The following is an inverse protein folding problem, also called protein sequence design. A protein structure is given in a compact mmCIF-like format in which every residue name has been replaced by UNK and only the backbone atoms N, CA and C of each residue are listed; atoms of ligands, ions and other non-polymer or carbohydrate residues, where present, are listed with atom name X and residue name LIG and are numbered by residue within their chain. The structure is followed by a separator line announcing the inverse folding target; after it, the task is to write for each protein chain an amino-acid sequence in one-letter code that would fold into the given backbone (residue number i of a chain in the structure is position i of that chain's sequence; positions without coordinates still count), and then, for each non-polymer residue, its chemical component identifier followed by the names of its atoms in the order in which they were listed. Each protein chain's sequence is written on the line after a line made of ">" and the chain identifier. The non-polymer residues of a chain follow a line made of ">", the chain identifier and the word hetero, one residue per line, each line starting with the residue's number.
data_IF_492257878723
#
_entry.id   IF_492257878723
#
_cell.length_a   1.000
_cell.length_b   1.000
_cell.length_c   1.000
_cell.angle_alpha   90.00
_cell.angle_beta   90.00
_cell.angle_gamma   90.00
#
_symmetry.space_group_name_H-M   'P 1'
#
loop_
_entity.id
_entity.type
_entity.pdbx_description
1 polymer ?
#
# COMPACT_ATOMS: atom_id res chain seq x y z
N UNK A 1 33.97 -10.86 -21.92
CA UNK A 1 34.27 -9.83 -22.13
C UNK A 1 33.50 -9.37 -23.69
N UNK A 2 32.59 -8.95 -24.37
CA UNK A 2 32.00 -8.42 -25.77
C UNK A 2 30.91 -7.03 -25.19
N UNK A 3 31.45 -6.01 -25.32
CA UNK A 3 30.62 -5.02 -25.28
C UNK A 3 30.30 -4.28 -26.68
N UNK A 4 29.06 -4.89 -27.21
CA UNK A 4 28.91 -4.79 -28.51
C UNK A 4 28.34 -3.23 -28.42
N UNK A 5 28.97 -1.99 -29.11
CA UNK A 5 28.27 -0.78 -29.43
C UNK A 5 27.64 -0.77 -30.46
N UNK A 6 26.22 0.05 -30.10
CA UNK A 6 25.44 0.48 -31.26
C UNK A 6 24.24 0.93 -30.31
N UNK A 7 24.85 2.28 -30.08
CA UNK A 7 24.22 3.99 -29.98
C UNK A 7 23.01 4.02 -31.57
N UNK A 8 22.16 3.71 -31.13
CA UNK A 8 21.25 3.73 -32.81
C UNK A 8 19.87 2.61 -32.77
N UNK A 9 20.77 1.60 -32.15
CA UNK A 9 20.05 -0.03 -32.32
C UNK A 9 18.82 -0.33 -31.07
N UNK A 10 17.25 0.21 -31.95
CA UNK A 10 16.46 -0.48 -30.50
C UNK A 10 16.75 -1.97 -30.00
N UNK A 11 16.53 -2.04 -29.02
CA UNK A 11 16.58 -3.70 -28.21
C UNK A 11 15.01 -3.88 -28.16
N UNK A 12 15.00 -4.87 -28.92
CA UNK A 12 13.45 -5.76 -28.98
C UNK A 12 13.94 -7.24 -28.55
N UNK A 13 12.62 -7.84 -28.63
CA UNK A 13 12.81 -9.38 -28.39
C UNK A 13 12.59 -9.57 -29.92
N UNK A 14 13.41 -11.20 -30.40
CA UNK A 14 13.06 -11.87 -30.99
C UNK A 14 11.56 -11.65 -32.20
N UNK A 15 11.24 -12.24 -31.18
CA UNK A 15 9.28 -11.93 -31.58
C UNK A 15 8.99 -10.79 -32.24
N UNK A 16 9.31 -9.58 -31.03
CA UNK A 16 9.13 -8.76 -31.39
C UNK A 16 9.51 -7.94 -32.51
N UNK A 17 10.59 -8.04 -33.47
CA UNK A 17 11.50 -7.52 -34.24
C UNK A 17 10.91 -8.42 -35.45
N UNK A 18 10.32 -9.34 -35.66
CA UNK A 18 9.65 -10.55 -36.68
C UNK A 18 8.34 -9.40 -36.64
N UNK A 19 7.49 -8.95 -35.42
CA UNK A 19 5.85 -8.50 -35.58
C UNK A 19 6.22 -7.47 -36.08
N UNK A 20 7.17 -6.51 -36.20
CA UNK A 20 7.50 -5.07 -36.43
C UNK A 20 7.56 -5.22 -37.90
N UNK A 21 8.37 -6.05 -38.48
CA UNK A 21 8.90 -6.28 -39.87
C UNK A 21 7.34 -6.85 -40.40
N UNK A 22 6.77 -7.65 -40.29
CA UNK A 22 5.61 -7.96 -40.74
C UNK A 22 4.28 -7.00 -40.85
N UNK A 23 4.38 -6.02 -39.55
CA UNK A 23 3.66 -4.81 -39.57
C UNK A 23 4.11 -3.77 -40.30
N UNK A 24 5.19 -3.57 -40.62
CA UNK A 24 6.14 -2.28 -41.73
C UNK A 24 6.15 -0.81 -40.48
N UNK A 25 6.45 -1.55 -38.96
CA UNK A 25 6.70 -0.56 -38.03
C UNK A 25 7.88 -0.23 -37.70
N UNK A 26 8.62 0.91 -37.81
CA UNK A 26 9.39 1.65 -37.28
C UNK A 26 9.24 1.04 -35.61
N UNK A 27 10.65 -0.01 -35.08
CA UNK A 27 10.76 -0.02 -33.66
C UNK A 27 11.71 1.03 -33.11
N UNK A 28 11.92 1.93 -33.78
CA UNK A 28 13.07 3.02 -32.79
C UNK A 28 11.49 4.09 -32.61
N UNK A 29 10.43 3.94 -32.94
CA UNK A 29 9.20 4.96 -32.51
C UNK A 29 8.63 4.08 -31.32
N UNK A 30 8.53 3.14 -30.85
CA UNK A 30 8.17 2.42 -30.35
C UNK A 30 8.95 2.42 -28.79
N UNK A 31 8.44 3.05 -27.54
CA UNK A 31 8.31 3.51 -26.75
C UNK A 31 8.36 1.39 -25.68
N UNK A 32 9.81 0.86 -25.22
CA UNK A 32 9.95 -0.52 -24.91
C UNK A 32 9.48 -0.94 -23.71
N UNK A 33 8.42 -1.40 -23.08
CA UNK A 33 8.36 -1.38 -21.98
C UNK A 33 8.91 -2.90 -20.95
N UNK A 34 9.40 -3.44 -22.01
CA UNK A 34 10.78 -4.54 -21.25
C UNK A 34 11.76 -4.77 -20.15
N UNK A 35 12.28 -5.84 -19.63
CA UNK A 35 13.37 -5.18 -19.19
C UNK A 35 14.64 -4.71 -19.91
N UNK A 36 15.22 -3.48 -19.26
CA UNK A 36 16.19 -2.86 -20.40
C UNK A 36 15.91 -2.17 -20.78
N UNK A 37 14.59 -1.44 -21.35
CA UNK A 37 14.00 -1.03 -21.97
C UNK A 37 13.71 -1.29 -23.52
N UNK A 38 13.29 -2.95 -23.75
CA UNK A 38 13.14 -3.82 -24.36
C UNK A 38 11.91 -3.60 -25.11
N UNK A 39 11.60 -3.18 -26.61
CA UNK A 39 10.53 -3.66 -27.52
C UNK A 39 9.88 -5.22 -27.05
N UNK A 40 8.79 -5.19 -26.61
CA UNK A 40 8.32 -6.85 -26.61
C UNK A 40 6.91 -6.92 -27.02
N UNK A 41 6.63 -8.07 -27.30
CA UNK A 41 5.58 -8.45 -28.16
C UNK A 41 4.20 -7.54 -27.99
N UNK A 42 3.63 -6.99 -26.87
CA UNK A 42 2.49 -6.39 -26.33
C UNK A 42 2.84 -4.74 -26.71
N UNK A 43 4.15 -4.13 -26.52
CA UNK A 43 4.13 -2.92 -27.40
C UNK A 43 4.10 -3.27 -28.96
N UNK A 44 4.53 -3.87 -29.68
CA UNK A 44 4.33 -3.51 -31.29
C UNK A 44 2.67 -3.88 -31.50
N UNK A 45 2.21 -4.69 -30.59
CA UNK A 45 0.92 -4.92 -30.94
C UNK A 45 0.05 -3.81 -30.22
N UNK A 46 0.19 -3.59 -29.29
CA UNK A 46 -0.08 -2.09 -29.08
C UNK A 46 -0.11 -0.81 -30.37
N UNK A 47 1.26 -0.57 -31.20
CA UNK A 47 1.60 0.16 -31.77
C UNK A 47 0.76 -0.18 -32.99
N UNK A 48 0.15 -1.81 -33.37
CA UNK A 48 -0.58 -2.15 -34.41
C UNK A 48 -1.89 -1.15 -34.66
N UNK A 49 -2.53 -1.94 -33.17
CA UNK A 49 -3.86 -1.66 -32.71
C UNK A 49 -4.60 0.20 -32.45
N UNK A 50 -2.95 0.44 -32.12
CA UNK A 50 -2.98 2.45 -31.98
C UNK A 50 -2.86 3.19 -33.42
N UNK A 51 -2.47 2.50 -34.62
CA UNK A 51 -2.81 3.48 -35.41
C UNK A 51 -1.62 4.35 -35.84
N UNK A 52 -0.42 3.93 -36.55
CA UNK A 52 0.18 4.90 -36.80
C UNK A 52 0.55 6.35 -35.76
N UNK A 53 2.38 6.40 -35.49
CA UNK A 53 2.79 6.80 -34.39
C UNK A 53 2.38 8.60 -34.31
N UNK A 54 1.80 8.89 -33.72
CA UNK A 54 1.66 10.72 -33.04
C UNK A 54 2.52 10.64 -32.14
N UNK A 55 3.53 11.37 -32.06
CA UNK A 55 4.88 12.03 -31.69
C UNK A 55 4.42 11.99 -30.44
N UNK A 56 4.86 10.93 -29.26
CA UNK A 56 4.70 11.76 -28.06
C UNK A 56 6.35 12.54 -27.84
N UNK A 57 6.07 13.73 -26.81
CA UNK A 57 6.32 15.11 -25.71
C UNK A 57 7.78 14.18 -25.62
N UNK A 58 8.99 14.71 -26.58
CA UNK A 58 10.38 15.08 -25.78
C UNK A 58 9.99 15.14 -24.34
N UNK A 59 10.18 13.48 -23.54
CA UNK A 59 11.02 13.12 -22.24
C UNK A 59 11.80 14.69 -21.60
N UNK A 60 12.34 15.32 -21.07
CA UNK A 60 13.46 15.79 -20.47
C UNK A 60 13.58 14.46 -19.55
N UNK A 61 15.28 15.05 -19.82
CA UNK A 61 16.23 13.96 -18.65
C UNK A 61 15.63 13.89 -16.93
N UNK A 62 15.57 12.78 -16.69
CA UNK A 62 15.33 12.30 -15.49
C UNK A 62 16.54 12.91 -14.54
N UNK A 63 16.18 14.04 -13.79
CA UNK A 63 16.47 14.63 -12.71
C UNK A 63 16.84 13.59 -11.84
N UNK A 64 17.91 13.16 -11.20
CA UNK A 64 17.91 12.22 -9.43
C UNK A 64 17.21 12.11 -8.88
N UNK A 65 16.29 11.98 -8.26
CA UNK A 65 15.31 11.86 -6.89
C UNK A 65 15.82 12.20 -6.09
N UNK A 66 15.67 13.40 -5.78
CA UNK A 66 15.77 13.19 -4.23
C UNK A 66 14.74 12.43 -3.47
N UNK A 67 15.04 11.87 -2.82
CA UNK A 67 14.65 10.87 -1.23
C UNK A 67 14.11 12.17 -0.38
N UNK A 68 12.93 11.95 -0.09
CA UNK A 68 11.97 12.87 0.68
C UNK A 68 11.76 14.19 0.35
N UNK A 69 10.26 13.53 -0.64
CA UNK A 69 9.39 14.94 -0.73
C UNK A 69 8.15 13.93 0.05
N UNK A 70 7.35 14.90 0.98
CA UNK A 70 6.36 13.81 1.23
C UNK A 70 5.35 14.19 0.03
N UNK A 71 4.90 12.44 0.13
CA UNK A 71 3.72 12.39 -0.91
C UNK A 71 2.65 14.01 -0.81
N UNK A 72 2.09 14.58 -1.67
CA UNK A 72 1.45 15.64 -1.75
C UNK A 72 0.32 14.67 -1.06
N UNK A 73 -0.44 15.46 -0.10
CA UNK A 73 -1.62 14.96 0.67
C UNK A 73 -2.95 15.00 -0.18
N UNK A 74 -3.44 14.23 -0.55
CA UNK A 74 -4.45 14.04 -1.24
C UNK A 74 -5.19 14.53 -1.15
N UNK A 75 -6.59 15.49 -1.46
CA UNK A 75 -7.14 16.62 -1.06
C UNK A 75 -8.00 15.90 -0.54
N UNK A 76 -8.46 16.15 0.37
CA UNK A 76 -9.79 15.55 1.30
C UNK A 76 -11.24 15.19 0.49
N UNK A 77 -10.98 14.20 0.12
CA UNK A 77 -11.96 13.55 -0.88
C UNK A 77 -13.80 13.40 0.84
N UNK A 78 -14.36 14.79 -0.01
CA UNK A 78 -15.71 15.27 0.36
C UNK A 78 -16.47 13.64 0.44
N UNK A 79 -16.51 13.29 1.81
CA UNK A 79 -17.28 12.32 2.40
C UNK A 79 -18.52 12.53 1.40
N UNK A 80 -19.07 11.18 0.62
CA UNK A 80 -20.65 11.08 0.65
C UNK A 80 -21.41 11.40 1.23
N UNK A 81 -22.91 12.29 1.18
CA UNK A 81 -23.52 12.35 1.76
C UNK A 81 -24.45 11.07 2.05
N UNK A 82 -24.90 10.94 3.02
CA UNK A 82 -25.76 9.92 3.73
C UNK A 82 -26.68 9.03 2.76
N UNK A 83 -27.40 10.12 1.73
CA UNK A 83 -28.23 10.13 0.76
C UNK A 83 -28.07 9.50 -0.30
N UNK A 84 -26.36 10.16 -0.57
CA UNK A 84 -25.73 9.72 -1.64
C UNK A 84 -25.76 7.64 -1.35
N UNK A 85 -25.27 7.55 -0.04
CA UNK A 85 -24.55 6.23 0.08
C UNK A 85 -26.04 5.45 0.22
N UNK A 86 -27.34 5.89 0.40
CA UNK A 86 -28.35 4.99 0.94
C UNK A 86 -28.58 4.78 -0.98
N UNK A 87 -28.72 5.54 -2.14
CA UNK A 87 -28.63 5.33 -3.66
C UNK A 87 -27.83 4.14 -3.55
N UNK A 88 -26.48 3.53 -3.45
CA UNK A 88 -25.86 2.74 -3.82
C UNK A 88 -26.47 0.77 -3.49
N UNK A 89 -27.60 1.36 -2.54
CA UNK A 89 -28.21 0.07 -2.43
C UNK A 89 -29.36 0.02 -2.72
N UNK A 90 -29.92 -1.08 -2.58
CA UNK A 90 -31.38 -1.44 -3.01
C UNK A 90 -32.60 -1.15 -2.05
N UNK A 91 -33.62 -0.31 -2.77
CA UNK A 91 -34.58 -0.04 -1.66
C UNK A 91 -35.08 -1.60 -0.62
N UNK A 92 -34.92 -1.55 0.39
CA UNK A 92 -35.07 -2.76 1.26
C UNK A 92 -33.76 -3.69 1.70
N UNK A 93 -32.53 -3.45 1.15
CA UNK A 93 -31.71 -4.60 1.28
C UNK A 93 -30.72 -3.80 2.36
N UNK A 94 -30.78 -2.93 3.30
CA UNK A 94 -30.38 -2.48 4.72
C UNK A 94 -30.89 -2.17 5.79
N UNK A 95 -30.34 -2.29 6.67
CA UNK A 95 -31.00 -1.67 8.13
C UNK A 95 -30.35 -0.59 8.52
N UNK A 96 -30.72 0.36 9.01
CA UNK A 96 -29.87 1.87 9.52
C UNK A 96 -29.84 1.64 10.81
N UNK A 97 -28.53 1.29 11.29
CA UNK A 97 -28.26 1.74 12.62
C UNK A 97 -27.83 3.05 12.93
N UNK A 98 -28.56 3.98 13.87
CA UNK A 98 -27.96 5.13 13.83
C UNK A 98 -26.75 5.37 14.70
N UNK A 99 -25.79 6.36 14.30
CA UNK A 99 -24.53 5.90 15.33
C UNK A 99 -24.30 6.76 16.63
N UNK A 100 -24.13 6.38 17.74
CA UNK A 100 -24.33 6.29 19.37
C UNK A 100 -23.18 8.06 19.12
N UNK A 101 -23.52 8.65 20.52
CA UNK A 101 -22.54 9.72 20.14
C UNK A 101 -21.10 9.58 20.72
N UNK A 102 -20.60 8.41 21.23
CA UNK A 102 -19.25 7.81 21.49
C UNK A 102 -18.60 7.23 19.87
N UNK A 103 -19.09 7.02 19.51
CA UNK A 103 -18.99 6.61 18.21
C UNK A 103 -18.45 7.72 16.71
N UNK A 104 -19.45 8.72 16.98
CA UNK A 104 -19.88 9.87 16.08
C UNK A 104 -18.04 10.85 16.81
N UNK A 105 -18.40 11.05 18.10
CA UNK A 105 -16.48 11.78 18.65
C UNK A 105 -15.50 10.33 18.50
N UNK A 106 -15.64 9.46 18.17
CA UNK A 106 -14.46 8.29 18.14
C UNK A 106 -14.36 8.56 16.41
N UNK A 107 -15.08 8.44 15.96
CA UNK A 107 -14.91 8.89 14.04
C UNK A 107 -14.52 10.34 13.69
N UNK A 108 -14.63 11.64 14.72
CA UNK A 108 -14.33 12.75 13.95
C UNK A 108 -12.90 12.84 14.78
N UNK A 109 -12.78 12.70 15.64
CA UNK A 109 -10.61 12.06 16.00
C UNK A 109 -10.19 11.58 15.11
N UNK A 110 -10.66 10.10 14.92
CA UNK A 110 -9.91 9.32 13.85
C UNK A 110 -9.12 9.95 12.28
N UNK A 111 -11.06 10.69 11.66
CA UNK A 111 -10.42 11.27 10.40
C UNK A 111 -10.18 12.48 10.47
N UNK A 112 -10.20 12.91 11.58
CA UNK A 112 -8.90 14.18 12.16
C UNK A 112 -7.72 13.76 12.32
N UNK A 113 -7.24 12.80 12.67
CA UNK A 113 -5.94 12.02 12.58
C UNK A 113 -5.67 11.91 11.52
N UNK A 114 -5.93 11.22 11.08
CA UNK A 114 -5.77 10.03 9.34
C UNK A 114 -5.38 11.07 8.51
N UNK A 115 -6.40 12.34 8.51
CA UNK A 115 -6.01 13.37 7.37
C UNK A 115 -5.16 14.06 7.30
N UNK A 116 -4.79 14.52 8.61
CA UNK A 116 -3.60 16.01 9.01
C UNK A 116 -2.48 15.35 9.30
N UNK A 117 -2.38 14.19 10.04
CA UNK A 117 -0.85 13.65 10.47
C UNK A 117 -0.42 12.66 9.26
N UNK A 118 1.04 13.04 9.09
CA UNK A 118 1.15 12.16 8.29
C UNK A 118 2.08 10.70 8.84
N UNK A 119 1.27 9.84 8.82
CA UNK A 119 1.55 8.51 9.13
C UNK A 119 2.52 7.83 8.59
N UNK A 120 3.60 7.22 9.36
CA UNK A 120 4.49 5.61 8.43
C UNK A 120 4.73 4.79 9.92
N UNK A 121 4.23 3.84 8.95
CA UNK A 121 4.32 2.67 9.81
C UNK A 121 5.89 1.69 9.91
N UNK A 122 6.49 1.72 11.24
CA UNK A 122 7.55 0.60 11.68
C UNK A 122 6.98 -0.59 11.71
N UNK A 123 7.75 -1.92 12.00
CA UNK A 123 7.46 -3.08 12.13
C UNK A 123 8.59 -3.71 12.79
N UNK A 124 8.91 -4.23 13.78
CA UNK A 124 10.30 -4.82 14.37
C UNK A 124 9.81 -6.36 15.50
N UNK A 125 10.60 -7.18 15.21
CA UNK A 125 10.31 -8.30 16.12
C UNK A 125 10.32 -8.54 17.55
N UNK A 126 9.95 -8.97 18.35
CA UNK A 126 10.85 -8.90 19.76
C UNK A 126 10.37 -10.14 20.46
N UNK A 127 11.75 -10.93 21.21
CA UNK A 127 11.86 -12.24 22.16
C UNK A 127 11.48 -11.76 23.51
N UNK A 128 9.99 -12.61 23.67
CA UNK A 128 9.28 -12.42 25.14
C UNK A 128 9.66 -13.65 25.47
N UNK A 129 10.45 -14.72 25.67
CA UNK A 129 10.63 -15.70 26.43
C UNK A 129 11.18 -15.17 28.24
N UNK A 130 11.82 -14.12 28.43
CA UNK A 130 12.33 -14.20 29.62
C UNK A 130 11.51 -13.40 30.07
N UNK A 131 10.32 -12.15 29.26
CA UNK A 131 9.01 -11.27 29.88
C UNK A 131 8.24 -12.29 30.18
N UNK A 132 8.05 -13.74 29.37
CA UNK A 132 7.29 -14.75 29.99
C UNK A 132 7.36 -15.94 31.03
N UNK A 133 8.80 -16.00 31.63
CA UNK A 133 9.36 -16.82 32.43
C UNK A 133 9.35 -15.44 33.52
N UNK A 134 9.74 -14.41 33.43
CA UNK A 134 9.28 -13.51 34.73
C UNK A 134 8.00 -12.91 35.21
N UNK A 135 7.42 -13.42 34.18
CA UNK A 135 5.73 -13.44 34.80
C UNK A 135 5.02 -14.30 35.02
N UNK A 136 5.24 -15.80 34.72
CA UNK A 136 5.14 -16.42 35.83
C UNK A 136 5.83 -16.62 37.07
N UNK A 137 7.07 -16.01 37.24
CA UNK A 137 7.51 -16.01 38.48
C UNK A 137 6.69 -14.96 39.46
N UNK A 138 6.70 -13.68 39.30
CA UNK A 138 6.34 -12.82 39.74
C UNK A 138 4.44 -13.20 39.84
N UNK A 139 3.55 -13.82 39.00
CA UNK A 139 2.46 -14.37 39.56
C UNK A 139 2.22 -15.57 40.52
N UNK A 140 3.33 -16.40 40.63
CA UNK A 140 3.19 -17.76 41.49
C UNK A 140 4.05 -17.26 42.65
N UNK A 141 4.87 -15.66 43.14
CA UNK A 141 5.21 -14.71 44.01
C UNK A 141 3.53 -14.06 44.85
N UNK A 142 2.93 -13.97 43.97
CA UNK A 142 1.76 -13.28 44.33
C UNK A 142 1.05 -13.65 45.63
N UNK A 143 1.24 -12.76 46.58
CA UNK A 143 0.49 -13.30 47.83
C UNK A 143 -1.22 -13.60 47.68
N UNK A 144 -1.20 -14.44 48.36
CA UNK A 144 -2.81 -15.40 48.04
C UNK A 144 -3.57 -14.53 49.21
N UNK A 145 -4.85 -13.57 49.00
CA UNK A 145 -5.22 -13.78 50.19
C UNK A 145 -7.15 -14.02 50.10
N UNK A 146 -7.43 -14.14 51.31
CA UNK A 146 -8.52 -15.11 51.37
C UNK A 146 -9.48 -14.04 51.50
N UNK A 147 -9.98 -14.30 50.32
CA UNK A 147 -11.64 -13.62 50.22
C UNK A 147 -12.93 -14.29 50.64
N UNK A 148 -13.81 -13.40 50.53
CA UNK A 148 -15.57 -14.46 50.33
C UNK A 148 -15.72 -15.24 49.84
N UNK A 149 -14.65 -15.63 48.93
CA UNK A 149 -15.36 -16.71 47.69
C UNK A 149 -14.19 -17.51 47.30
N UNK A 150 -13.07 -17.12 47.96
CA UNK A 150 -12.06 -18.55 47.66
C UNK A 150 -10.91 -17.79 47.90
N UNK A 151 -9.93 -18.39 48.10
CA UNK A 151 -8.65 -18.25 47.67
C UNK A 151 -7.72 -17.64 46.32
N UNK A 152 -7.50 -16.48 46.59
CA UNK A 152 -7.50 -15.40 45.08
C UNK A 152 -5.97 -14.96 45.35
N UNK A 153 -5.33 -14.79 44.10
CA UNK A 153 -3.78 -14.26 44.10
C UNK A 153 -4.34 -12.74 44.38
N UNK A 154 -3.45 -11.85 44.88
CA UNK A 154 -3.99 -10.42 44.98
C UNK A 154 -3.31 -9.75 43.84
N UNK A 155 -2.89 -10.06 43.15
CA UNK A 155 -3.02 -9.45 42.22
C UNK A 155 -2.34 -10.37 40.56
N UNK A 156 -2.96 -10.42 39.33
CA UNK A 156 -2.30 -11.07 38.29
C UNK A 156 -1.79 -9.94 37.65
N UNK A 157 -0.90 -10.35 36.48
CA UNK A 157 -0.32 -9.78 35.71
C UNK A 157 -0.20 -9.65 34.44
N UNK A 158 -0.45 -9.31 33.59
CA UNK A 158 -0.92 -9.75 32.30
C UNK A 158 0.91 -9.01 31.08
N UNK A 159 0.05 -9.54 30.04
CA UNK A 159 1.75 -9.14 29.42
C UNK A 159 1.46 -7.60 29.00
N UNK A 160 0.36 -7.12 28.93
CA UNK A 160 0.03 -5.91 28.63
C UNK A 160 0.78 -4.64 29.82
N UNK A 161 0.28 -5.12 30.99
CA UNK A 161 1.30 -4.54 32.22
C UNK A 161 2.38 -4.09 32.01
N UNK A 162 3.59 -5.08 31.23
CA UNK A 162 4.98 -4.75 31.34
C UNK A 162 5.12 -4.18 29.97
N UNK A 163 4.07 -3.70 29.07
CA UNK A 163 4.18 -2.92 27.58
C UNK A 163 4.02 -1.75 27.83
N UNK A 164 2.86 -1.28 28.67
CA UNK A 164 3.26 0.13 29.09
C UNK A 164 3.89 1.11 29.72
#
# INVERSE_FOLDING_TARGET
>A
PHKGEGEGRTRATPLARRLAREADLNLSAIAGTGPHGRVVKADVDAAIAGGGAKPAAKAAPAAKAPAGAPAAAAAPVKAMSDEQVLKLFEQGSYDLVPHDNMRKTIARRLVEAKTTIPHFYLTLDCELDALLALRTQINAAAPVKKTDKGEAPAYKLSVNDMVI
#
